data_IF_824951172468
#
_entry.id   IF_824951172468
#
_cell.length_a   1.000
_cell.length_b   1.000
_cell.length_c   1.000
_cell.angle_alpha   90.00
_cell.angle_beta   90.00
_cell.angle_gamma   90.00
#
_symmetry.space_group_name_H-M   'P 1'
#
loop_
_entity.id
_entity.type
_entity.pdbx_description
1 polymer ?
#
# COMPACT_ATOMS: atom_id res chain seq x y z
N UNK A 1 -12.85 -18.08 19.98
CA UNK A 1 -12.03 -18.38 19.66
C UNK A 1 -11.36 -19.23 18.28
N UNK A 2 -10.10 -18.25 17.73
CA UNK A 2 -9.57 -18.47 16.86
C UNK A 2 -9.23 -19.89 16.35
N UNK A 3 -9.09 -20.97 15.57
CA UNK A 3 -8.31 -22.30 15.24
C UNK A 3 -6.93 -21.96 15.05
N UNK A 4 -5.87 -21.95 15.41
CA UNK A 4 -4.53 -22.49 14.91
C UNK A 4 -4.56 -21.86 13.65
N UNK A 5 -5.50 -22.73 12.60
CA UNK A 5 -4.90 -23.07 11.29
C UNK A 5 -5.59 -21.58 10.81
N UNK A 6 -6.44 -20.96 11.27
CA UNK A 6 -6.69 -19.46 10.48
C UNK A 6 -5.94 -18.77 11.18
N UNK A 7 -5.67 -18.50 11.95
CA UNK A 7 -4.67 -17.72 12.78
C UNK A 7 -3.49 -17.80 12.06
N UNK A 8 -2.81 -18.73 11.90
CA UNK A 8 -1.63 -18.65 11.02
C UNK A 8 -1.63 -17.94 9.56
N UNK A 9 -2.77 -18.22 8.79
CA UNK A 9 -3.36 -17.60 7.49
C UNK A 9 -3.66 -16.17 7.58
N UNK A 10 -4.18 -15.64 8.95
CA UNK A 10 -4.41 -14.60 9.30
C UNK A 10 -2.99 -13.58 9.29
N UNK A 11 -2.23 -14.22 10.09
CA UNK A 11 -0.96 -13.72 10.46
C UNK A 11 0.03 -13.21 9.44
N UNK A 12 -0.02 -14.12 8.72
CA UNK A 12 0.83 -14.42 7.53
C UNK A 12 0.31 -13.08 6.43
N UNK A 13 -1.47 -13.05 6.45
CA UNK A 13 -1.87 -11.73 5.77
C UNK A 13 -1.39 -10.44 6.20
N UNK A 14 -1.16 -10.56 7.55
CA UNK A 14 -1.27 -9.37 8.72
C UNK A 14 0.05 -8.78 8.15
N UNK A 15 0.99 -9.54 8.07
CA UNK A 15 2.28 -9.32 8.32
C UNK A 15 2.71 -8.97 6.77
N UNK A 16 1.59 -9.49 5.43
CA UNK A 16 2.24 -9.10 4.38
C UNK A 16 1.53 -7.15 4.17
N UNK A 17 0.15 -7.41 4.41
CA UNK A 17 -0.47 -6.11 4.67
C UNK A 17 0.17 -5.02 5.33
N UNK A 18 0.97 -5.60 6.43
CA UNK A 18 1.76 -4.52 7.54
C UNK A 18 2.83 -3.89 6.27
N UNK A 19 4.04 -4.87 6.05
CA UNK A 19 4.57 -4.56 4.83
C UNK A 19 4.34 -3.72 4.01
N UNK A 20 3.31 -3.77 3.37
CA UNK A 20 2.52 -3.41 2.10
C UNK A 20 2.49 -1.58 2.77
N UNK A 21 1.78 -1.46 3.77
CA UNK A 21 1.27 -0.39 4.13
C UNK A 21 2.62 0.30 4.59
N UNK A 22 3.67 -0.13 5.60
CA UNK A 22 4.61 0.71 5.34
C UNK A 22 5.42 1.41 4.22
N UNK A 23 5.48 0.21 2.92
CA UNK A 23 6.34 0.63 1.77
C UNK A 23 5.35 1.77 1.65
N UNK A 24 3.89 1.67 1.37
CA UNK A 24 2.94 2.60 0.57
C UNK A 24 2.85 3.98 1.34
N UNK A 25 3.22 3.91 2.78
CA UNK A 25 3.31 4.96 3.61
C UNK A 25 4.91 6.24 2.77
N UNK A 26 6.00 4.90 2.58
CA UNK A 26 6.99 5.50 2.15
C UNK A 26 7.02 5.99 1.24
N UNK A 27 6.31 5.44 -0.08
CA UNK A 27 5.80 6.07 -1.12
C UNK A 27 4.81 7.69 -1.12
N UNK A 28 3.69 7.51 -0.21
CA UNK A 28 2.91 8.66 0.31
C UNK A 28 4.31 9.84 0.39
N UNK A 29 5.09 9.41 2.07
CA UNK A 29 5.48 10.52 2.52
C UNK A 29 6.77 10.77 1.22
N UNK A 30 7.10 10.36 0.53
CA UNK A 30 8.18 10.54 -0.80
C UNK A 30 7.79 11.60 -1.95
N UNK A 31 6.36 12.12 -1.53
CA UNK A 31 5.00 13.01 -2.56
C UNK A 31 4.60 14.27 -1.76
N UNK A 32 4.63 13.69 -0.63
CA UNK A 32 3.30 14.67 0.43
C UNK A 32 4.13 15.95 0.66
N UNK A 33 3.22 17.05 0.63
CA UNK A 33 3.27 18.41 1.16
C UNK A 33 3.55 18.34 2.51
N UNK A 34 4.06 19.31 2.78
CA UNK A 34 4.86 19.03 4.08
C UNK A 34 3.56 19.46 5.48
N UNK A 35 3.55 18.25 6.41
CA UNK A 35 2.43 18.28 7.09
C UNK A 35 0.81 17.67 7.01
N UNK A 36 1.42 16.92 5.77
CA UNK A 36 0.03 17.03 4.87
C UNK A 36 0.01 15.34 6.15
N UNK A 37 -1.52 14.72 6.29
CA UNK A 37 -1.53 14.11 7.04
C UNK A 37 -2.06 12.97 5.58
N UNK A 38 -1.51 11.31 6.25
CA UNK A 38 -1.43 10.28 5.45
C UNK A 38 -2.46 9.25 5.69
N UNK A 39 -3.75 9.03 4.98
CA UNK A 39 -4.92 8.75 5.09
C UNK A 39 -4.99 7.15 4.60
N UNK A 40 -5.11 6.50 5.51
CA UNK A 40 -5.22 5.06 5.28
C UNK A 40 -6.46 4.36 5.00
N UNK A 41 -7.32 3.64 4.10
CA UNK A 41 -8.19 2.56 4.27
C UNK A 41 -7.90 1.56 3.93
N UNK A 42 -8.42 0.30 4.68
CA UNK A 42 -8.13 -0.93 4.42
C UNK A 42 -9.79 -2.03 4.53
N UNK A 43 -9.99 -2.97 3.41
CA UNK A 43 -10.81 -3.77 3.52
C UNK A 43 -10.53 -4.91 3.00
N UNK A 44 -11.55 -5.67 3.90
CA UNK A 44 -10.52 -7.08 3.81
C UNK A 44 -11.47 -8.15 3.57
N UNK A 45 -11.59 -9.09 1.93
CA UNK A 45 -11.99 -9.70 1.51
C UNK A 45 -11.40 -11.71 2.40
N UNK A 46 -12.23 -12.29 2.33
CA UNK A 46 -11.30 -13.41 2.83
C UNK A 46 -10.22 -13.99 2.08
N UNK A 47 -10.36 -13.92 1.35
CA UNK A 47 -8.83 -13.95 1.00
C UNK A 47 -7.54 -12.60 0.55
N UNK A 48 -8.40 -11.75 0.18
CA UNK A 48 -7.55 -10.44 0.27
C UNK A 48 -7.77 -9.28 1.28
N UNK A 49 -6.51 -8.37 0.93
CA UNK A 49 -6.65 -7.19 1.71
C UNK A 49 -6.26 -6.49 1.02
N UNK A 50 -7.50 -5.18 0.74
CA UNK A 50 -6.82 -4.11 -0.13
C UNK A 50 -7.05 -2.70 0.51
N UNK A 51 -5.99 -2.44 0.30
CA UNK A 51 -5.06 -0.82 0.82
C UNK A 51 -5.98 0.04 0.04
N UNK A 52 -6.14 1.07 0.10
CA UNK A 52 -6.41 2.72 -0.27
C UNK A 52 -5.59 3.54 0.41
N UNK A 53 -4.40 4.60 0.27
CA UNK A 53 -3.42 5.03 1.09
C UNK A 53 -3.72 6.58 0.20
N UNK A 54 -3.66 7.74 0.70
CA UNK A 54 -3.69 8.91 0.02
C UNK A 54 -3.20 9.90 0.97
N UNK A 55 -2.45 11.06 0.38
CA UNK A 55 -1.95 11.99 1.00
C UNK A 55 -2.14 13.29 -0.15
N UNK A 56 -2.30 14.73 0.32
CA UNK A 56 -1.73 15.92 -0.69
C UNK A 56 -0.80 16.03 -1.07
N UNK A 57 -0.92 16.10 -2.05
CA UNK A 57 1.34 16.29 -3.17
C UNK A 57 0.66 17.84 -3.96
N UNK A 58 1.71 18.29 -4.54
CA UNK A 58 1.64 19.19 -5.31
C UNK A 58 2.02 18.86 -6.85
N UNK A 59 2.47 17.96 -7.04
CA UNK A 59 2.99 17.18 -8.46
C UNK A 59 1.39 17.28 -9.41
N UNK A 60 1.62 17.31 -10.75
CA UNK A 60 1.45 17.33 -11.54
C UNK A 60 1.13 16.55 -12.53
N UNK A 61 2.46 15.60 -12.08
CA UNK A 61 2.27 14.29 -12.96
C UNK A 61 3.50 13.15 -12.55
N UNK A 62 2.91 11.98 -12.23
CA UNK A 62 4.35 11.16 -11.53
C UNK A 62 5.15 11.26 -12.60
N UNK A 63 6.53 11.16 -11.76
CA UNK A 63 8.32 10.57 -12.39
C UNK A 63 7.80 9.26 -12.72
N UNK A 64 8.96 9.19 -13.24
CA UNK A 64 9.31 7.12 -13.38
C UNK A 64 9.30 6.51 -11.87
N UNK A 65 8.06 6.05 -11.44
CA UNK A 65 7.94 5.08 -10.33
C UNK A 65 9.17 4.27 -9.93
N UNK A 66 9.18 2.94 -10.93
CA UNK A 66 10.37 2.00 -10.79
C UNK A 66 11.99 2.75 -10.44
N UNK A 67 12.19 4.09 -11.24
CA UNK A 67 13.24 4.46 -10.85
C UNK A 67 13.43 5.69 -9.71
N UNK A 68 12.34 5.94 -9.11
CA UNK A 68 12.36 7.36 -8.11
C UNK A 68 12.09 6.53 -6.93
N UNK A 69 11.30 5.52 -6.97
CA UNK A 69 11.15 4.19 -5.90
C UNK A 69 12.00 3.70 -5.46
N UNK A 70 12.95 2.84 -6.23
CA UNK A 70 14.08 2.00 -5.98
C UNK A 70 13.70 1.17 -5.64
N UNK A 71 13.71 0.60 -4.25
CA UNK A 71 13.74 -0.27 -3.15
C UNK A 71 12.55 -0.39 -2.94
N UNK A 72 11.98 0.45 -2.58
CA UNK A 72 10.60 0.15 -2.14
C UNK A 72 9.99 0.03 -3.06
N UNK A 73 9.79 0.37 -4.73
CA UNK A 73 8.91 -0.40 -5.81
C UNK A 73 9.76 -1.75 -6.01
N UNK A 74 10.11 -2.09 -5.80
CA UNK A 74 10.90 -3.45 -5.72
C UNK A 74 9.64 -4.49 -4.96
N UNK A 75 10.04 -3.89 -3.92
CA UNK A 75 9.29 -4.82 -2.70
C UNK A 75 7.63 -4.62 -2.70
N UNK A 76 7.47 -3.37 -2.70
CA UNK A 76 5.78 -2.95 -2.62
C UNK A 76 5.51 -4.02 -4.17
N UNK A 77 6.30 -4.04 -5.36
CA UNK A 77 5.23 -4.59 -6.29
C UNK A 77 5.76 -6.20 -6.24
N UNK A 78 6.63 -6.49 -5.34
CA UNK A 78 6.89 -7.98 -4.92
C UNK A 78 5.84 -9.06 -4.11
N UNK A 79 5.25 -7.77 -3.46
CA UNK A 79 4.17 -8.61 -2.22
C UNK A 79 2.70 -7.77 -2.60
N UNK A 80 2.51 -7.22 -3.49
CA UNK A 80 1.29 -6.98 -4.36
C UNK A 80 0.47 -7.81 -5.19
N UNK A 81 -0.90 -8.14 -5.09
CA UNK A 81 -1.15 -8.67 -6.71
C UNK A 81 -1.53 -7.51 -7.18
N UNK A 82 -2.44 -6.32 -6.92
CA UNK A 82 -2.65 -5.32 -7.55
C UNK A 82 -2.19 -4.21 -6.95
N UNK A 83 -1.51 -3.36 -7.78
CA UNK A 83 -0.67 -2.19 -7.55
C UNK A 83 -1.12 -0.91 -8.70
N UNK A 84 -1.52 0.14 -7.98
CA UNK A 84 -1.75 1.51 -8.66
C UNK A 84 -1.41 2.25 -7.53
N UNK A 85 -0.86 3.75 -8.70
CA UNK A 85 0.05 4.82 -7.90
C UNK A 85 -0.57 6.02 -8.81
N UNK A 86 -1.52 6.52 -8.65
CA UNK A 86 -2.42 7.78 -9.56
C UNK A 86 -2.63 9.30 -8.76
N UNK A 87 -2.39 10.28 -9.41
CA UNK A 87 -2.74 11.42 -9.27
C UNK A 87 -4.30 11.89 -9.37
N UNK A 88 -5.32 12.04 -8.22
CA UNK A 88 -6.40 12.85 -8.08
C UNK A 88 -6.57 14.25 -7.40
N UNK A 89 -7.21 14.93 -7.47
CA UNK A 89 -7.78 16.14 -6.93
C UNK A 89 -6.67 16.65 -5.92
N UNK A 90 -5.17 16.56 -6.32
CA UNK A 90 -4.35 16.68 -5.63
C UNK A 90 -3.73 16.15 -4.72
N UNK A 91 -4.11 15.25 -5.03
CA UNK A 91 -3.77 14.05 -4.03
C UNK A 91 -2.78 12.80 -4.55
N UNK A 92 -2.39 12.11 -3.92
CA UNK A 92 -1.39 11.05 -5.01
C UNK A 92 -1.73 9.74 -3.74
N UNK A 93 -2.08 9.17 -4.62
CA UNK A 93 -2.60 7.43 -3.89
C UNK A 93 -2.27 6.62 -4.83
N UNK A 94 -2.26 5.40 -3.56
CA UNK A 94 -2.00 3.94 -3.48
C UNK A 94 -2.79 3.21 -3.26
N UNK A 95 -3.30 2.69 -4.42
CA UNK A 95 -4.18 1.65 -4.13
C UNK A 95 -3.62 -0.13 -4.50
N UNK A 96 -4.03 -0.85 -3.71
CA UNK A 96 -2.92 -2.16 -3.86
C UNK A 96 -4.21 -2.91 -3.07
N UNK A 97 -3.66 -4.62 -3.22
CA UNK A 97 -4.35 -5.60 -3.40
C UNK A 97 -3.17 -6.65 -2.56
N UNK A 98 -3.49 -7.39 -1.69
CA UNK A 98 -2.10 -8.19 -1.01
C UNK A 98 -3.22 -9.99 -0.64
N UNK A 99 -2.84 -10.76 -1.62
CA UNK A 99 -3.36 -11.95 -1.42
C UNK A 99 -3.02 -12.44 -0.18
N UNK A 100 -4.21 -13.22 1.03
CA UNK A 100 -3.71 -13.83 2.15
C UNK A 100 -3.19 -15.40 1.28
N UNK A 101 -2.45 -15.95 2.38
CA UNK A 101 -1.81 -17.38 2.20
C UNK A 101 -3.17 -18.24 2.28
N UNK A 102 -2.72 -18.88 1.08
CA UNK A 102 -4.10 -20.16 1.13
C UNK A 102 -3.50 -21.50 1.52
#
# INVERSE_FOLDING_TARGET
MVEGAKADLLIDALDEGQLASDEAANILMKFAEPDAPLDFEWAADPRVLHLHARTRCSLSHLPDLPETLGYVWVIISSITSRLEIFLENGEVHVDLSVEGAM
#
